data_IF_130844121241
#
_entry.id   IF_130844121241
#
_cell.length_a   1.000
_cell.length_b   1.000
_cell.length_c   1.000
_cell.angle_alpha   90.00
_cell.angle_beta   90.00
_cell.angle_gamma   90.00
#
_symmetry.space_group_name_H-M   'P 1'
#
loop_
_entity.id
_entity.type
_entity.pdbx_description
1 polymer ?
#
# COMPACT_ATOMS: atom_id res chain seq x y z
N UNK A 1 22.33 13.11 0.68
CA UNK A 1 22.46 13.59 -0.73
C UNK A 1 20.85 13.35 -1.44
N UNK A 2 20.18 12.24 -1.05
CA UNK A 2 19.33 11.78 -1.48
C UNK A 2 17.89 12.80 -1.26
N UNK A 3 17.99 13.28 0.35
CA UNK A 3 16.77 14.13 0.78
C UNK A 3 17.49 15.96 0.25
N UNK A 4 18.53 15.88 -0.01
CA UNK A 4 18.57 17.69 -0.39
C UNK A 4 18.11 17.58 -2.12
N UNK A 5 17.86 16.54 -2.70
CA UNK A 5 17.23 16.66 -4.38
C UNK A 5 15.67 16.54 -4.21
N UNK A 6 15.04 15.97 -3.21
CA UNK A 6 14.07 15.64 -2.92
C UNK A 6 13.44 16.35 -1.92
N UNK A 7 13.66 17.01 -0.85
CA UNK A 7 13.04 17.84 0.62
C UNK A 7 12.47 16.61 1.16
N UNK A 8 12.14 15.12 0.95
CA UNK A 8 11.55 13.98 1.66
C UNK A 8 13.12 13.09 1.49
N UNK A 9 12.74 12.24 2.96
CA UNK A 9 13.34 11.30 3.63
C UNK A 9 12.92 9.84 2.99
N UNK A 10 13.40 9.19 1.86
CA UNK A 10 12.30 8.06 1.24
C UNK A 10 13.22 7.01 2.22
N UNK A 11 14.52 6.59 2.87
CA UNK A 11 14.41 5.49 3.83
C UNK A 11 13.94 5.80 5.14
N UNK A 12 13.59 6.53 5.57
CA UNK A 12 12.25 6.79 6.45
C UNK A 12 11.10 5.90 6.37
N UNK A 13 10.92 5.42 5.02
CA UNK A 13 9.50 4.86 4.51
C UNK A 13 10.42 2.99 4.99
N UNK A 14 9.43 2.30 5.73
CA UNK A 14 9.71 0.87 6.34
C UNK A 14 10.04 0.07 4.97
N UNK A 15 11.09 -1.02 4.78
CA UNK A 15 11.32 -1.47 4.03
C UNK A 15 11.88 -0.94 2.33
N UNK A 16 12.03 0.20 2.46
CA UNK A 16 13.19 1.54 1.67
C UNK A 16 14.80 1.43 2.19
N UNK A 17 15.53 1.14 1.54
CA UNK A 17 17.31 1.25 2.09
C UNK A 17 17.53 2.41 1.03
N UNK A 18 18.64 2.62 1.44
CA UNK A 18 19.48 3.51 -0.01
C UNK A 18 19.52 3.41 -1.20
N UNK A 19 19.85 1.98 -1.18
CA UNK A 19 19.60 1.11 -2.85
C UNK A 19 18.85 1.12 -3.37
N UNK A 20 17.39 0.59 -2.77
CA UNK A 20 16.01 0.87 -3.37
C UNK A 20 15.31 2.13 -3.62
N UNK A 21 15.30 3.08 -2.40
CA UNK A 21 15.65 4.48 -2.76
C UNK A 21 16.10 4.97 -4.00
N UNK A 22 17.50 4.87 -4.49
CA UNK A 22 18.18 5.27 -5.41
C UNK A 22 17.57 4.75 -6.50
N UNK A 23 16.94 3.45 -6.93
CA UNK A 23 16.76 2.61 -7.87
C UNK A 23 15.25 3.14 -8.14
N UNK A 24 14.54 3.53 -7.16
CA UNK A 24 12.77 3.93 -7.17
C UNK A 24 13.50 5.82 -8.10
N UNK A 25 13.91 6.46 -7.30
CA UNK A 25 14.46 7.74 -8.25
C UNK A 25 14.88 7.86 -9.43
N UNK A 26 15.63 6.70 -9.69
CA UNK A 26 16.26 6.61 -11.27
C UNK A 26 15.19 6.34 -12.03
N UNK A 27 14.25 6.12 -11.38
CA UNK A 27 13.46 5.47 -12.87
C UNK A 27 11.95 6.74 -12.74
N UNK A 28 11.68 7.35 -11.33
CA UNK A 28 10.53 8.07 -11.91
C UNK A 28 10.63 9.53 -11.71
N UNK A 29 12.45 9.87 -11.17
CA UNK A 29 12.51 10.84 -10.78
C UNK A 29 12.21 12.31 -10.15
N UNK A 30 12.17 13.15 -9.97
CA UNK A 30 11.86 14.10 -9.24
C UNK A 30 10.30 14.84 -9.08
N UNK A 31 10.13 14.43 -10.70
CA UNK A 31 8.72 15.38 -11.01
C UNK A 31 7.60 14.18 -10.87
N UNK A 32 6.88 14.95 -10.32
CA UNK A 32 5.69 13.40 -9.94
C UNK A 32 4.11 14.21 -10.80
N UNK A 33 4.42 15.27 -11.54
CA UNK A 33 3.39 15.82 -12.37
C UNK A 33 3.11 15.14 -13.50
N UNK A 34 3.82 14.08 -13.39
CA UNK A 34 3.38 13.14 -14.96
C UNK A 34 2.75 12.11 -14.57
N UNK A 35 2.37 11.85 -13.11
CA UNK A 35 1.31 11.10 -12.72
C UNK A 35 0.31 12.24 -12.12
N UNK A 36 -1.12 11.94 -13.15
CA UNK A 36 -2.43 12.96 -12.27
C UNK A 36 -2.57 12.38 -10.52
N UNK A 37 -2.34 11.10 -10.86
CA UNK A 37 -2.84 10.82 -9.45
C UNK A 37 -1.70 9.37 -9.29
N UNK A 38 -2.44 9.27 -7.79
CA UNK A 38 -1.71 7.91 -7.32
C UNK A 38 -2.19 6.36 -8.18
N UNK A 39 -3.05 6.56 -8.30
CA UNK A 39 -3.84 5.73 -9.77
C UNK A 39 -2.78 4.86 -10.57
N UNK A 40 -2.77 6.32 -11.12
CA UNK A 40 -2.07 6.43 -12.19
C UNK A 40 -0.77 5.90 -11.86
N UNK A 41 0.30 6.33 -11.36
CA UNK A 41 1.57 5.93 -10.40
C UNK A 41 1.44 4.46 -10.04
N UNK A 42 0.45 4.45 -9.42
CA UNK A 42 0.79 2.72 -9.20
C UNK A 42 0.42 1.65 -10.76
N UNK A 43 -0.27 2.07 -11.39
CA UNK A 43 -0.38 1.65 -12.62
C UNK A 43 0.70 1.71 -13.44
N UNK A 44 1.23 2.65 -13.62
CA UNK A 44 2.42 2.58 -14.38
C UNK A 44 3.76 1.81 -13.67
N UNK A 45 3.76 1.66 -12.40
CA UNK A 45 4.84 0.26 -11.71
C UNK A 45 4.41 -1.09 -11.57
N UNK A 46 3.03 -1.33 -12.64
CA UNK A 46 2.48 -2.90 -12.26
C UNK A 46 2.09 -3.02 -11.22
N UNK A 47 1.58 -1.87 -9.81
CA UNK A 47 1.24 -2.56 -8.75
C UNK A 47 -0.37 -2.57 -8.80
N UNK A 48 -1.21 -1.81 -9.30
CA UNK A 48 -2.59 -1.85 -9.46
C UNK A 48 -3.23 -3.38 -10.36
N UNK A 49 -4.49 -3.72 -10.02
CA UNK A 49 -5.05 -4.47 -10.25
C UNK A 49 -5.55 -3.93 -11.67
N UNK A 50 -5.48 -5.22 -12.70
CA UNK A 50 -6.17 -4.58 -14.12
C UNK A 50 -7.25 -5.86 -14.08
N UNK A 51 -8.76 -5.25 -14.33
CA UNK A 51 -9.22 -6.64 -14.07
C UNK A 51 -10.24 -6.17 -15.76
N UNK A 52 -10.12 -7.92 -15.86
CA UNK A 52 -11.06 -7.89 -17.44
C UNK A 52 -12.55 -8.20 -16.83
N UNK A 53 -13.54 -7.20 -16.74
CA UNK A 53 -15.04 -7.60 -16.72
C UNK A 53 -15.64 -7.18 -17.70
N UNK A 54 -16.42 -8.07 -17.89
CA UNK A 54 -17.76 -8.80 -18.67
C UNK A 54 -19.10 -9.57 -17.81
N UNK A 55 -20.28 -8.62 -18.09
CA UNK A 55 -20.96 -8.56 -17.96
C UNK A 55 -21.42 -8.27 -16.41
N UNK A 56 -21.07 -7.21 -15.95
CA UNK A 56 -20.64 -6.39 -14.33
C UNK A 56 -19.95 -7.09 -13.13
N UNK A 57 -19.65 -8.56 -13.56
CA UNK A 57 -18.58 -9.98 -13.02
C UNK A 57 -16.92 -9.48 -13.39
N UNK A 58 -16.50 -10.03 -12.66
CA UNK A 58 -14.58 -9.54 -13.00
C UNK A 58 -13.96 -11.48 -13.34
N UNK A 59 -13.49 -11.55 -14.18
CA UNK A 59 -13.60 -12.47 -14.77
C UNK A 59 -12.12 -12.76 -14.12
N UNK A 60 -11.16 -11.91 -14.79
CA UNK A 60 -9.91 -12.02 -13.90
C UNK A 60 -9.28 -10.84 -13.91
N UNK A 61 -8.45 -10.57 -12.88
CA UNK A 61 -7.80 -9.68 -11.74
C UNK A 61 -6.45 -10.11 -11.89
N UNK A 62 -5.09 -9.43 -12.23
CA UNK A 62 -3.92 -9.48 -12.95
C UNK A 62 -3.54 -8.16 -12.91
N UNK A 63 -1.97 -7.97 -12.29
CA UNK A 63 -1.42 -6.81 -12.55
C UNK A 63 -0.25 -6.59 -14.11
N UNK A 64 -0.52 -5.86 -14.49
CA UNK A 64 0.60 -5.22 -15.82
C UNK A 64 1.46 -6.15 -15.43
N UNK A 65 1.77 -6.71 -16.57
CA UNK A 65 3.36 -7.61 -16.81
C UNK A 65 4.77 -6.01 -17.06
N UNK A 66 5.29 -5.65 -16.17
CA UNK A 66 6.00 -4.42 -16.39
C UNK A 66 7.87 -5.26 -15.72
N UNK A 67 8.57 -4.17 -17.01
CA UNK A 67 10.30 -4.41 -16.47
C UNK A 67 10.11 -3.19 -15.38
N UNK A 68 9.07 -2.70 -14.83
CA UNK A 68 9.69 -1.12 -14.19
C UNK A 68 10.79 -1.60 -13.15
N UNK A 69 11.61 -1.07 -12.83
CA UNK A 69 13.00 -1.37 -11.47
C UNK A 69 11.91 -0.81 -10.28
N UNK A 70 11.26 0.69 -10.09
CA UNK A 70 10.86 1.19 -9.12
C UNK A 70 9.57 0.03 -8.70
N UNK A 71 8.77 -0.70 -9.84
CA UNK A 71 7.89 -1.73 -9.28
C UNK A 71 8.59 -2.89 -9.06
N UNK A 72 9.55 -2.98 -8.73
CA UNK A 72 10.26 -4.17 -8.60
C UNK A 72 10.66 -4.06 -7.32
N UNK A 73 11.90 -2.81 -6.77
CA UNK A 73 11.96 -1.98 -5.94
C UNK A 73 10.99 -2.17 -4.50
N UNK A 74 9.82 -1.57 -4.84
CA UNK A 74 8.75 -1.40 -3.98
C UNK A 74 8.32 -2.52 -3.76
N UNK A 75 8.05 -4.30 -4.51
CA UNK A 75 7.88 -5.81 -4.11
C UNK A 75 8.66 -5.80 -3.68
N UNK A 76 10.22 -5.57 -3.55
CA UNK A 76 11.48 -6.13 -2.04
C UNK A 76 11.27 -5.51 -1.19
N UNK A 77 10.73 -4.25 -1.30
CA UNK A 77 10.52 -3.62 -0.08
C UNK A 77 8.78 -3.93 0.40
N UNK A 78 8.11 -4.52 0.36
CA UNK A 78 6.65 -5.13 0.65
C UNK A 78 7.60 -6.56 1.20
N UNK A 79 8.38 -7.31 0.77
CA UNK A 79 8.75 -8.51 1.50
C UNK A 79 9.97 -8.23 2.53
N UNK A 80 10.44 -7.19 2.41
CA UNK A 80 11.51 -6.80 3.65
C UNK A 80 10.07 -6.54 5.28
N UNK A 81 9.31 -5.70 4.94
CA UNK A 81 8.52 -5.70 5.59
C UNK A 81 7.70 -6.78 6.22
N UNK A 82 7.93 -7.87 5.44
CA UNK A 82 6.60 -8.85 5.90
C UNK A 82 6.70 -9.30 7.26
N UNK A 83 8.13 -9.09 7.80
CA UNK A 83 8.15 -9.97 9.23
C UNK A 83 8.76 -8.79 10.27
N UNK A 84 8.43 -7.54 10.18
CA UNK A 84 8.68 -6.41 11.01
C UNK A 84 7.37 -6.09 11.69
N UNK A 85 7.18 -5.74 12.90
CA UNK A 85 6.36 -5.01 13.82
C UNK A 85 5.90 -3.54 13.25
N UNK A 86 5.61 -3.83 12.55
CA UNK A 86 4.85 -2.23 11.51
C UNK A 86 3.64 -2.42 11.17
N UNK A 87 2.90 -1.21 10.85
CA UNK A 87 1.86 -0.74 9.88
C UNK A 87 1.76 -1.31 8.87
N UNK A 88 3.05 -1.78 8.30
CA UNK A 88 2.90 -2.28 6.71
C UNK A 88 3.11 -3.71 7.06
N UNK A 89 3.93 -4.40 7.99
CA UNK A 89 4.20 -5.56 8.35
C UNK A 89 2.70 -6.14 8.88
N UNK A 90 1.80 -5.19 9.42
CA UNK A 90 0.96 -5.99 9.89
C UNK A 90 -0.42 -5.88 8.61
N UNK A 91 -0.32 -4.80 7.69
CA UNK A 91 -0.96 -5.13 6.31
C UNK A 91 -0.74 -6.13 5.85
N UNK A 92 0.56 -6.53 5.81
CA UNK A 92 1.17 -7.54 4.61
C UNK A 92 0.35 -9.28 5.57
N UNK A 93 1.00 -9.34 6.46
CA UNK A 93 0.31 -10.82 7.54
C UNK A 93 -1.35 -10.86 7.38
N UNK A 94 -1.91 -9.75 7.26
CA UNK A 94 -3.11 -9.76 6.79
C UNK A 94 -3.63 -9.89 5.42
N UNK A 95 -3.23 -9.65 4.44
CA UNK A 95 -3.27 -9.21 3.10
C UNK A 95 -3.04 -10.74 3.01
N UNK A 96 -2.06 -11.35 3.20
CA UNK A 96 -1.85 -12.87 3.74
C UNK A 96 -2.36 -13.74 3.68
N UNK A 97 -3.19 -13.87 5.14
CA UNK A 97 -3.62 -14.69 5.59
C UNK A 97 -5.11 -14.50 4.95
N UNK A 98 -5.62 -13.47 4.17
CA UNK A 98 -7.19 -13.63 3.11
C UNK A 98 -6.53 -13.71 1.97
N UNK A 99 -5.79 -13.43 1.43
CA UNK A 99 -5.29 -13.63 -0.19
C UNK A 99 -4.19 -14.34 -0.43
N UNK A 100 -3.52 -15.02 -0.02
CA UNK A 100 -2.07 -15.74 -0.18
C UNK A 100 -0.65 -14.76 -0.28
N UNK A 101 0.25 -14.93 -0.66
CA UNK A 101 1.47 -14.37 -0.79
C UNK A 101 1.81 -13.60 -1.46
N UNK A 102 1.26 -13.64 -2.69
CA UNK A 102 1.70 -13.26 -3.91
C UNK A 102 0.94 -11.69 -3.92
N UNK A 103 -0.42 -11.95 -3.65
CA UNK A 103 -1.43 -10.95 -3.61
C UNK A 103 -0.78 -10.07 -2.60
N UNK A 104 -0.65 -10.31 -1.47
CA UNK A 104 0.40 -9.67 -0.09
C UNK A 104 1.27 -9.01 -0.61
N UNK A 105 2.20 -9.21 -1.09
CA UNK A 105 3.20 -8.47 -1.66
C UNK A 105 2.89 -7.58 -2.87
N UNK A 106 2.00 -7.75 -3.73
CA UNK A 106 1.90 -6.21 -4.48
C UNK A 106 0.70 -5.53 -4.01
N UNK A 107 -0.04 -5.92 -2.88
CA UNK A 107 -0.80 -5.09 -2.21
C UNK A 107 -0.16 -3.85 -1.16
N UNK A 108 1.24 -4.59 -0.39
CA UNK A 108 1.69 -3.94 0.28
C UNK A 108 2.90 -3.15 -0.20
N UNK A 109 3.11 -3.47 -1.45
CA UNK A 109 3.85 -2.95 -2.41
C UNK A 109 3.26 -1.35 -3.15
N UNK A 110 2.20 -2.11 -3.31
CA UNK A 110 0.99 -0.79 -3.79
C UNK A 110 0.67 0.54 -2.43
N UNK A 111 0.61 -0.33 -1.68
CA UNK A 111 0.50 1.00 -0.25
C UNK A 111 1.99 1.76 0.13
N UNK A 112 3.01 1.13 0.00
CA UNK A 112 4.20 2.02 0.02
C UNK A 112 4.52 2.88 -0.96
N UNK A 113 4.17 1.93 -2.19
CA UNK A 113 4.31 3.41 -3.38
C UNK A 113 3.37 4.12 -3.26
N UNK A 114 2.31 3.97 -3.11
CA UNK A 114 1.48 5.29 -2.58
C UNK A 114 1.76 6.29 -2.07
N UNK A 115 2.36 5.82 -0.95
CA UNK A 115 2.57 6.77 0.58
C UNK A 115 4.46 7.58 -0.31
N UNK A 116 4.99 6.94 -0.88
CA UNK A 116 6.22 7.61 -1.48
C UNK A 116 5.85 8.58 -2.61
N UNK A 117 4.74 8.00 -3.17
CA UNK A 117 3.68 9.09 -4.48
C UNK A 117 3.78 10.54 -3.51
N UNK A 118 2.82 10.79 -2.21
CA UNK A 118 1.87 11.88 -1.60
C UNK A 118 3.65 12.60 -1.19
N UNK A 119 4.49 11.73 -0.58
CA UNK A 119 5.51 11.99 0.51
C UNK A 119 6.23 13.51 -1.06
N UNK A 120 6.61 12.50 -2.04
CA UNK A 120 6.89 13.27 -3.34
C UNK A 120 6.24 14.13 -3.64
N UNK A 121 5.46 14.05 -3.96
CA UNK A 121 4.26 15.29 -4.26
C UNK A 121 4.06 16.61 -3.60
N UNK A 122 3.80 15.81 -2.22
CA UNK A 122 3.26 17.02 -1.12
C UNK A 122 4.72 17.59 -0.12
N UNK A 123 5.82 16.74 -1.05
CA UNK A 123 6.74 17.15 0.44
C UNK A 123 6.51 16.96 1.88
N UNK A 124 5.69 15.64 1.95
CA UNK A 124 5.60 15.75 3.69
C UNK A 124 6.37 14.66 3.77
N UNK A 125 6.60 14.82 5.07
CA UNK A 125 7.82 13.72 5.48
C UNK A 125 6.65 11.97 6.09
N UNK A 126 7.44 11.42 6.11
CA UNK A 126 6.86 9.79 6.37
C UNK A 126 6.65 10.28 7.50
N UNK A 127 5.24 9.81 8.20
CA UNK A 127 4.38 9.62 9.28
C UNK A 127 4.35 7.55 9.86
N UNK A 128 5.36 7.42 10.56
CA UNK A 128 5.19 6.13 10.91
C UNK A 128 3.68 6.02 11.92
N UNK A 129 3.11 4.79 11.21
CA UNK A 129 2.09 4.04 12.19
C UNK A 129 2.83 3.35 12.38
N UNK A 130 2.40 3.02 14.14
CA UNK A 130 2.40 1.54 14.97
C UNK A 130 1.62 0.67 14.31
N UNK A 131 2.36 -0.76 14.21
CA UNK A 131 1.36 -1.80 14.17
C UNK A 131 -0.17 -2.12 15.11
N UNK A 132 0.48 -1.77 16.72
CA UNK A 132 -0.81 -1.37 17.17
C UNK A 132 -2.08 -0.32 17.25
N UNK A 133 -1.62 0.81 16.22
CA UNK A 133 -2.51 2.27 15.99
C UNK A 133 -3.04 1.34 14.91
N UNK A 134 -2.74 0.99 13.71
CA UNK A 134 -2.42 -0.13 12.76
C UNK A 134 -4.38 -0.61 12.82
N UNK A 135 -3.84 -1.62 13.71
CA UNK A 135 -4.39 -2.89 14.34
C UNK A 135 -5.96 -2.17 14.53
N UNK A 136 -6.05 -1.44 15.84
CA UNK A 136 -6.82 -0.51 16.16
C UNK A 136 -7.87 0.23 15.07
N UNK A 137 -6.70 1.11 14.29
CA UNK A 137 -8.23 1.33 12.83
C UNK A 137 -8.71 0.81 12.22
N UNK A 138 -7.94 -0.56 12.22
CA UNK A 138 -8.37 -1.45 11.14
C UNK A 138 -10.12 -2.80 11.89
N UNK A 139 -9.77 -2.95 13.53
CA UNK A 139 -11.00 -2.84 14.32
C UNK A 139 -11.82 -2.13 14.08
N UNK A 140 -11.81 -0.89 14.31
CA UNK A 140 -12.65 -0.17 14.06
C UNK A 140 -13.53 0.57 12.49
N UNK A 141 -12.74 -0.03 12.01
CA UNK A 141 -13.33 -0.09 10.53
C UNK A 141 -14.61 -1.62 10.45
N UNK A 142 -13.72 -2.33 10.56
CA UNK A 142 -14.42 -3.90 10.62
C UNK A 142 -15.74 -3.66 12.22
N UNK A 143 -15.85 -3.36 12.82
CA UNK A 143 -16.96 -2.67 14.04
C UNK A 143 -18.23 -2.16 13.19
N UNK A 144 -17.49 -0.90 12.32
CA UNK A 144 -18.08 -0.10 11.76
C UNK A 144 -19.19 -0.60 10.46
N UNK A 145 -18.27 -1.42 9.83
CA UNK A 145 -18.80 -2.32 8.85
C UNK A 145 -19.99 -3.35 9.20
N UNK A 146 -19.62 -3.92 10.11
CA UNK A 146 -20.52 -4.99 10.73
C UNK A 146 -21.74 -4.28 11.41
N UNK A 147 -21.73 -2.96 12.40
CA UNK A 147 -23.19 -2.34 12.50
C UNK A 147 -23.66 -2.05 11.44
N UNK A 148 -23.34 -1.53 10.08
CA UNK A 148 -23.88 -0.97 9.14
C UNK A 148 -24.69 -2.11 8.42
N UNK A 149 -24.07 -3.45 8.19
CA UNK A 149 -24.86 -4.55 7.97
C UNK A 149 -25.52 -5.20 8.46
N UNK A 150 -25.51 -4.84 10.22
CA UNK A 150 -26.77 -5.53 11.31
C UNK A 150 -27.76 -4.30 10.99
N UNK A 151 -28.08 -3.22 10.69
CA UNK A 151 -29.04 -1.96 10.89
C UNK A 151 -29.51 -2.73 9.18
N UNK A 152 -28.73 -3.16 8.76
CA UNK A 152 -29.00 -3.19 7.46
C UNK A 152 -30.05 -4.55 6.79
N UNK A 153 -29.83 -5.19 7.59
CA UNK A 153 -30.43 -6.33 8.28
C UNK A 153 -32.04 -6.40 9.28
N UNK A 154 -31.83 -5.03 9.68
CA UNK A 154 -33.03 -5.39 11.12
C UNK A 154 -32.37 -5.31 12.01
N UNK A 155 -30.72 -5.69 12.37
CA UNK A 155 -30.53 -6.15 13.27
C UNK A 155 -29.34 -5.06 14.06
N UNK A 156 -29.38 -4.72 16.11
CA UNK A 156 -28.69 -3.68 16.24
C UNK A 156 -27.33 -4.93 16.66
N UNK A 157 -25.69 -3.90 16.42
CA UNK A 157 -24.67 -5.11 16.89
C UNK A 157 -24.59 -4.38 18.59
N UNK A 158 -24.44 -4.51 19.48
CA UNK A 158 -23.57 -4.72 20.97
C UNK A 158 -22.68 -5.41 21.18
N UNK A 159 -21.63 -4.66 22.09
CA UNK A 159 -20.73 -5.60 22.40
C UNK A 159 -20.88 -6.63 23.30
N UNK A 160 -20.66 -7.66 23.45
CA UNK A 160 -20.25 -8.88 24.47
C UNK A 160 -20.37 -8.21 25.53
N UNK A 161 -21.39 -8.96 26.44
CA UNK A 161 -21.25 -8.45 27.64
C UNK A 161 -19.98 -9.22 28.32
N UNK A 162 -19.09 -9.18 29.17
CA UNK A 162 -17.86 -10.04 29.31
C UNK A 162 -18.30 -10.72 30.84
#
# INVERSE_FOLDING_TARGET
>A
MLYQLLGVDLVAVEGLNEVTAQTILSEIGTDMSRWQDEKLFCSWLGLAPHNDISGGKVLRSRTLKTHNRAGQAFRLAAQAVSKTNTAYGAFFRRMRAMHGPMKAIVATAHKIARTVYFMLRDHTPFHDTSAEEYQQREREREIARLKKKATKLGFTLAPASA
#
